data_IF_176114230171
#
_entry.id   IF_176114230171
#
_cell.length_a   1.000
_cell.length_b   1.000
_cell.length_c   1.000
_cell.angle_alpha   90.00
_cell.angle_beta   90.00
_cell.angle_gamma   90.00
#
_symmetry.space_group_name_H-M   'P 1'
#
loop_
_entity.id
_entity.type
_entity.pdbx_description
1 polymer ?
#
# COMPACT_ATOMS: atom_id res chain seq x y z
N UNK A 1 8.76 -2.66 0.79
CA UNK A 1 7.37 -2.76 -0.51
C UNK A 1 6.21 -1.32 -0.63
N UNK A 2 5.96 -0.81 0.84
CA UNK A 2 5.10 0.54 0.45
C UNK A 2 5.43 1.87 -0.13
N UNK A 3 6.96 2.05 0.54
CA UNK A 3 7.65 3.66 0.16
C UNK A 3 7.79 3.04 -1.45
N UNK A 4 8.54 2.08 -1.70
CA UNK A 4 9.10 1.61 -2.96
C UNK A 4 7.70 1.75 -4.35
N UNK A 5 6.58 1.35 -4.17
CA UNK A 5 5.07 1.11 -4.69
C UNK A 5 4.40 2.26 -4.69
N UNK A 6 4.70 3.08 -3.43
CA UNK A 6 4.09 4.10 -3.63
C UNK A 6 4.41 5.75 -4.04
N UNK A 7 5.60 5.47 -3.77
CA UNK A 7 6.91 6.58 -4.31
C UNK A 7 6.73 6.51 -5.78
N UNK A 8 6.71 5.43 -6.63
CA UNK A 8 6.33 5.15 -8.04
C UNK A 8 4.92 5.23 -8.33
N UNK A 9 4.33 5.31 -7.87
CA UNK A 9 2.96 6.20 -8.44
C UNK A 9 2.62 6.98 -8.14
N UNK A 10 2.71 7.68 -6.96
CA UNK A 10 2.19 8.91 -6.38
C UNK A 10 3.29 10.31 -5.94
N UNK A 11 4.53 9.77 -5.93
CA UNK A 11 5.85 10.47 -5.62
C UNK A 11 5.64 10.50 -4.06
N UNK A 12 5.39 9.74 -3.42
CA UNK A 12 5.41 9.90 -2.00
C UNK A 12 4.57 8.16 -1.26
N UNK A 13 5.31 7.86 -0.23
CA UNK A 13 5.04 6.41 0.49
C UNK A 13 4.48 6.60 1.45
N UNK A 14 3.42 7.60 1.82
CA UNK A 14 2.78 7.65 3.55
C UNK A 14 1.08 7.84 2.56
N UNK A 15 0.58 7.39 3.63
CA UNK A 15 -1.05 7.59 3.65
C UNK A 15 -1.20 8.57 3.10
N UNK A 16 -2.00 8.38 2.01
CA UNK A 16 -2.44 9.40 1.01
C UNK A 16 -3.63 10.64 1.64
N UNK A 17 -4.17 9.77 3.05
CA UNK A 17 -5.29 10.74 3.85
C UNK A 17 -4.98 10.31 5.09
N UNK A 18 -5.71 11.52 5.97
CA UNK A 18 -5.68 11.07 7.26
C UNK A 18 -6.55 10.39 7.91
N UNK A 19 -6.06 9.65 8.92
CA UNK A 19 -7.03 8.53 9.71
C UNK A 19 -8.51 9.03 9.81
N UNK A 20 -8.98 10.26 10.34
CA UNK A 20 -9.75 11.02 10.68
C UNK A 20 -11.05 11.19 9.21
N UNK A 21 -10.63 10.67 8.25
CA UNK A 21 -11.33 11.00 7.19
C UNK A 21 -11.86 9.26 7.02
N UNK A 22 -11.51 8.45 7.52
CA UNK A 22 -11.92 7.14 7.26
C UNK A 22 -12.74 7.22 7.70
N UNK A 23 -13.64 7.38 8.61
CA UNK A 23 -15.16 7.17 9.24
C UNK A 23 -16.26 7.90 8.22
N UNK A 24 -15.54 8.87 7.33
CA UNK A 24 -16.29 9.88 5.96
C UNK A 24 -16.28 8.74 4.88
N UNK A 25 -16.35 7.54 4.42
CA UNK A 25 -15.80 7.10 3.34
C UNK A 25 -17.40 6.03 3.26
N UNK A 26 -17.28 6.44 1.55
CA UNK A 26 -19.06 5.34 1.60
C UNK A 26 -18.67 3.95 1.20
N UNK A 27 -17.12 3.64 0.78
CA UNK A 27 -16.50 2.33 0.45
C UNK A 27 -15.45 2.34 1.34
N UNK A 28 -14.96 1.43 1.82
CA UNK A 28 -13.72 0.57 2.16
C UNK A 28 -13.04 -0.45 1.96
N UNK A 29 -12.33 -0.88 0.77
CA UNK A 29 -11.64 -2.30 1.01
C UNK A 29 -10.53 -1.92 1.91
N UNK A 30 -10.95 -3.21 3.00
CA UNK A 30 -9.90 -3.38 4.11
C UNK A 30 -9.16 -4.69 3.31
N UNK A 31 -7.59 -4.69 2.68
CA UNK A 31 -6.81 -5.88 2.11
C UNK A 31 -5.75 -5.85 2.68
N UNK A 32 -5.26 -7.23 3.45
CA UNK A 32 -3.70 -7.73 4.03
C UNK A 32 -3.86 -7.22 5.23
N UNK A 33 -4.89 -6.76 5.96
CA UNK A 33 -4.83 -6.03 7.57
C UNK A 33 -6.09 -6.62 8.58
N UNK A 34 -5.54 -6.54 9.66
CA UNK A 34 -6.20 -7.06 10.80
C UNK A 34 -6.54 -5.53 11.89
N UNK A 35 -6.93 -4.51 10.97
CA UNK A 35 -7.23 -3.22 11.53
C UNK A 35 -7.79 -3.19 12.76
N UNK A 36 -8.77 -4.29 13.46
CA UNK A 36 -9.74 -4.26 14.35
C UNK A 36 -8.48 -4.72 16.18
N UNK A 37 -7.66 -5.62 15.68
CA UNK A 37 -6.31 -5.94 16.36
C UNK A 37 -5.20 -4.84 16.65
N UNK A 38 -5.13 -4.75 15.37
CA UNK A 38 -3.38 -3.87 14.97
C UNK A 38 -3.68 -2.37 15.35
N UNK A 39 -5.04 -1.74 14.99
CA UNK A 39 -5.21 -0.32 15.29
C UNK A 39 -6.62 -0.24 15.50
N UNK A 40 -6.65 -0.28 16.52
CA UNK A 40 -8.35 -0.45 17.07
C UNK A 40 -8.75 0.99 17.12
N UNK A 41 -8.32 2.21 17.23
CA UNK A 41 -8.73 3.50 16.77
C UNK A 41 -9.10 3.68 15.28
N UNK A 42 -8.88 2.94 14.52
CA UNK A 42 -8.40 2.92 13.06
C UNK A 42 -10.02 2.20 12.90
N UNK A 43 -10.29 0.78 13.72
CA UNK A 43 -10.90 -0.08 13.35
C UNK A 43 -12.34 0.81 14.21
N UNK A 44 -12.00 1.57 14.75
CA UNK A 44 -13.45 2.75 15.36
C UNK A 44 -14.04 3.50 14.01
N UNK A 45 -13.19 3.82 13.28
CA UNK A 45 -13.41 5.19 12.03
C UNK A 45 -14.01 3.91 10.78
N UNK A 46 -13.42 2.85 10.67
CA UNK A 46 -13.88 1.63 9.94
C UNK A 46 -15.76 1.84 10.02
N UNK A 47 -15.53 1.06 11.63
CA UNK A 47 -17.32 0.81 12.04
C UNK A 47 -17.58 2.14 12.05
N UNK A 48 -17.55 3.74 12.28
CA UNK A 48 -18.06 4.84 12.08
C UNK A 48 -18.94 4.95 10.74
N UNK A 49 -17.90 4.75 9.70
CA UNK A 49 -18.21 4.54 8.45
C UNK A 49 -19.29 3.64 7.98
N UNK A 50 -19.06 2.39 8.39
CA UNK A 50 -20.21 1.58 8.25
C UNK A 50 -21.59 1.76 8.99
N UNK A 51 -21.75 2.12 10.24
CA UNK A 51 -22.88 2.60 10.63
C UNK A 51 -23.58 3.85 9.80
N UNK A 52 -22.90 4.55 9.15
CA UNK A 52 -23.73 5.31 8.33
C UNK A 52 -23.65 5.11 7.10
N UNK A 53 -23.65 3.52 6.20
CA UNK A 53 -23.92 3.27 5.60
C UNK A 53 -22.85 2.88 4.45
N UNK A 54 -21.56 3.05 4.57
CA UNK A 54 -20.49 2.77 3.81
C UNK A 54 -20.36 1.00 3.88
N UNK A 55 -19.99 0.68 2.09
CA UNK A 55 -19.38 -0.40 1.92
C UNK A 55 -18.13 -1.57 2.56
N UNK A 56 -18.10 -1.81 3.40
CA UNK A 56 -17.06 -2.47 3.49
C UNK A 56 -16.55 -3.93 3.06
N UNK A 57 -15.58 -3.97 2.15
CA UNK A 57 -15.12 -4.98 1.41
C UNK A 57 -14.00 -5.44 2.49
N UNK A 58 -13.91 -6.62 2.72
CA UNK A 58 -12.61 -7.34 3.78
C UNK A 58 -11.91 -8.26 3.01
N UNK A 59 -11.01 -8.33 2.44
CA UNK A 59 -10.15 -8.96 1.14
C UNK A 59 -9.20 -9.77 2.65
N UNK A 60 -8.86 -10.91 3.23
CA UNK A 60 -8.92 -12.07 4.10
C UNK A 60 -8.51 -13.09 4.25
N UNK A 61 -7.69 -13.94 3.67
CA UNK A 61 -7.85 -15.19 3.75
C UNK A 61 -8.58 -15.56 5.04
N UNK A 62 -8.30 -15.07 6.38
CA UNK A 62 -8.73 -15.21 7.42
C UNK A 62 -9.86 -14.86 7.72
N UNK A 63 -10.62 -15.29 8.46
CA UNK A 63 -12.02 -14.85 9.20
C UNK A 63 -11.67 -13.59 10.53
N UNK A 64 -11.64 -12.51 10.06
CA UNK A 64 -11.08 -10.65 11.13
C UNK A 64 -12.20 -10.46 11.75
N UNK A 65 -12.23 -9.94 12.48
CA UNK A 65 -13.47 -9.62 13.74
C UNK A 65 -14.09 -8.18 12.63
N UNK A 66 -13.40 -7.88 11.71
CA UNK A 66 -13.74 -7.23 10.92
C UNK A 66 -14.71 -7.36 9.90
N UNK A 67 -14.80 -8.74 9.46
CA UNK A 67 -16.02 -9.55 8.95
C UNK A 67 -16.85 -9.77 9.35
N UNK A 68 -17.09 -9.56 10.37
CA UNK A 68 -18.59 -9.49 10.67
C UNK A 68 -19.43 -8.03 10.80
N UNK A 69 -18.97 -7.09 10.29
CA UNK A 69 -19.47 -5.62 9.67
C UNK A 69 -19.09 -5.21 7.95
N UNK A 70 -18.83 -6.15 7.55
CA UNK A 70 -18.03 -6.28 5.94
C UNK A 70 -19.50 -6.40 4.99
N UNK A 71 -19.94 -5.91 4.20
CA UNK A 71 -20.88 -5.85 3.51
C UNK A 71 -20.33 -6.91 2.28
N UNK A 72 -19.07 -7.39 2.01
CA UNK A 72 -18.57 -8.99 1.32
C UNK A 72 -17.31 -8.66 1.43
N UNK A 73 -16.98 -10.32 2.27
CA UNK A 73 -15.65 -11.14 2.14
C UNK A 73 -14.77 -12.29 1.23
N UNK A 74 -13.77 -10.92 0.82
CA UNK A 74 -13.00 -11.95 -0.29
C UNK A 74 -12.45 -12.65 0.75
N UNK A 75 -12.41 -14.15 0.81
CA UNK A 75 -11.59 -14.97 1.02
C UNK A 75 -10.05 -15.58 0.03
N UNK A 76 -9.41 -14.45 -0.15
CA UNK A 76 -8.28 -14.77 -1.32
C UNK A 76 -7.44 -15.83 -0.87
N UNK A 77 -6.73 -16.77 -1.78
CA UNK A 77 -5.31 -17.55 -1.17
C UNK A 77 -4.49 -16.16 -1.09
N UNK A 78 -3.43 -16.47 0.15
CA UNK A 78 -2.61 -16.28 0.41
C UNK A 78 -1.27 -15.65 -0.71
N UNK A 79 -1.07 -14.55 -0.87
CA UNK A 79 -0.39 -14.10 -1.82
C UNK A 79 -0.73 -14.60 -3.59
N UNK A 80 -2.19 -14.09 -3.74
CA UNK A 80 -2.70 -14.01 -5.11
C UNK A 80 -3.13 -12.35 -4.77
N UNK A 81 -3.01 -11.43 -3.95
CA UNK A 81 -3.21 -10.40 -3.88
C UNK A 81 -3.18 -9.40 -5.34
N UNK A 82 -2.26 -9.82 -5.97
CA UNK A 82 -2.12 -8.98 -7.38
C UNK A 82 -3.44 -9.47 -8.43
N UNK A 83 -3.71 -10.87 -8.09
CA UNK A 83 -4.26 -11.56 -9.25
C UNK A 83 -5.92 -10.66 -8.56
N UNK A 84 -6.08 -10.42 -7.75
CA UNK A 84 -7.69 -10.21 -7.03
C UNK A 84 -8.01 -8.96 -7.43
N UNK A 85 -6.74 -8.26 -7.29
CA UNK A 85 -6.66 -6.21 -7.60
C UNK A 85 -7.09 -6.31 -8.67
N UNK A 86 -6.11 -6.90 -9.78
CA UNK A 86 -5.89 -6.77 -11.19
C UNK A 86 -7.12 -7.44 -11.37
N UNK A 87 -7.73 -8.52 -10.90
CA UNK A 87 -9.62 -9.14 -11.59
C UNK A 87 -10.40 -7.98 -11.03
N UNK A 88 -10.47 -7.59 -10.16
CA UNK A 88 -11.30 -6.68 -9.77
C UNK A 88 -11.27 -4.76 -10.68
N UNK A 89 -9.75 -4.42 -11.41
CA UNK A 89 -10.00 -3.37 -12.31
C UNK A 89 -10.13 -3.81 -13.52
N UNK A 90 -10.31 -5.18 -13.88
CA UNK A 90 -10.70 -5.69 -15.15
C UNK A 90 -11.96 -5.31 -15.34
N UNK A 91 -12.70 -5.70 -14.07
CA UNK A 91 -14.30 -5.53 -14.00
C UNK A 91 -14.43 -4.10 -14.14
N UNK A 92 -14.08 -3.44 -13.52
CA UNK A 92 -14.33 -2.18 -13.39
C UNK A 92 -13.68 -1.16 -15.15
N UNK A 93 -13.28 -1.92 -15.75
CA UNK A 93 -12.78 -1.51 -17.15
C UNK A 93 -13.70 -1.99 -18.29
N UNK A 94 -14.35 -3.44 -17.60
CA UNK A 94 -15.14 -3.61 -18.96
C UNK A 94 -16.40 -3.72 -18.81
N UNK A 95 -16.55 -3.29 -17.44
CA UNK A 95 -18.00 -2.72 -17.33
C UNK A 95 -18.13 -1.04 -17.66
N UNK A 96 -17.07 -0.25 -17.77
CA UNK A 96 -16.89 1.33 -18.10
C UNK A 96 -17.17 2.15 -16.74
N UNK A 97 -17.01 1.60 -15.77
CA UNK A 97 -16.86 2.38 -14.53
C UNK A 97 -16.00 2.87 -13.91
N UNK A 98 -14.81 3.27 -14.59
CA UNK A 98 -13.79 4.01 -14.61
C UNK A 98 -14.16 5.00 -14.40
N UNK A 99 -13.31 5.98 -13.87
CA UNK A 99 -13.20 7.52 -13.97
C UNK A 99 -12.54 7.94 -15.10
N UNK A 100 -12.91 8.32 -15.89
CA UNK A 100 -11.98 8.36 -17.61
C UNK A 100 -11.56 9.84 -17.56
N UNK A 101 -12.57 10.98 -16.85
CA UNK A 101 -11.50 12.32 -16.50
C UNK A 101 -10.42 12.47 -16.12
N UNK A 102 -10.49 11.74 -14.80
CA UNK A 102 -9.38 11.72 -13.78
C UNK A 102 -8.46 10.66 -14.66
N UNK A 103 -8.56 9.49 -15.01
CA UNK A 103 -7.44 9.26 -15.81
C UNK A 103 -6.84 10.19 -17.12
N UNK A 104 -7.04 10.93 -17.82
CA UNK A 104 -6.99 11.38 -18.99
C UNK A 104 -6.57 12.70 -18.25
N UNK A 105 -6.62 13.31 -17.23
CA UNK A 105 -6.77 14.72 -16.31
C UNK A 105 -4.85 14.40 -15.73
N UNK A 106 -5.02 13.11 -15.16
CA UNK A 106 -4.09 12.74 -14.12
C UNK A 106 -3.08 11.52 -13.65
N UNK A 107 -3.50 10.64 -14.85
CA UNK A 107 -2.73 9.37 -15.18
C UNK A 107 -1.69 9.10 -16.07
N UNK A 108 -0.79 8.64 -16.63
CA UNK A 108 0.16 8.11 -17.57
C UNK A 108 -0.37 6.49 -17.76
N UNK A 109 -0.06 5.96 -19.08
CA UNK A 109 0.20 4.93 -19.47
C UNK A 109 -1.38 3.79 -20.07
N UNK A 110 -2.02 4.76 -19.28
CA UNK A 110 -3.48 3.93 -18.69
C UNK A 110 -3.67 2.69 -20.24
N UNK A 111 -3.53 2.97 -21.41
CA UNK A 111 -3.63 1.84 -22.57
C UNK A 111 -3.00 0.91 -22.30
N UNK A 112 -0.99 0.89 -22.20
CA UNK A 112 -0.77 -0.57 -21.80
C UNK A 112 -1.40 -0.71 -20.69
N UNK A 113 -1.81 -0.42 -19.49
CA UNK A 113 -1.97 -1.09 -18.33
C UNK A 113 -3.78 -1.62 -18.64
N UNK A 114 -4.41 -0.68 -19.49
CA UNK A 114 -5.13 -1.67 -19.93
C UNK A 114 -5.62 -3.20 -20.64
N UNK A 115 -4.28 -3.14 -21.70
CA UNK A 115 -4.12 -4.17 -22.33
C UNK A 115 -3.52 -5.35 -21.58
N UNK A 116 -2.99 -4.72 -20.22
CA UNK A 116 -1.98 -5.99 -19.87
C UNK A 116 -3.26 -7.02 -18.64
N UNK A 117 -4.65 -6.05 -18.73
CA UNK A 117 -5.56 -6.77 -17.83
C UNK A 117 -6.19 -8.00 -18.53
N UNK A 118 -5.89 -7.63 -19.77
CA UNK A 118 -6.37 -9.16 -21.01
C UNK A 118 -6.04 -10.28 -20.29
N UNK A 119 -5.03 -10.38 -19.79
CA UNK A 119 -4.60 -11.77 -19.04
C UNK A 119 -4.66 -12.05 -17.94
N UNK A 120 -6.04 -10.86 -17.28
CA UNK A 120 -6.66 -11.31 -15.58
C UNK A 120 -7.73 -11.35 -15.70
N UNK A 121 -8.33 -12.62 -17.06
CA UNK A 121 -9.65 -13.24 -17.26
C UNK A 121 -10.73 -14.03 -16.05
N UNK A 122 -11.57 -13.96 -15.99
CA UNK A 122 -12.46 -14.94 -15.08
C UNK A 122 -11.89 -16.50 -15.18
N UNK A 123 -11.89 -16.87 -15.73
CA UNK A 123 -10.66 -18.50 -16.38
C UNK A 123 -9.44 -18.36 -15.91
N UNK A 124 -8.42 -16.91 -15.43
CA UNK A 124 -7.46 -17.01 -14.74
C UNK A 124 -7.40 -16.75 -13.33
N UNK A 125 -8.92 -15.55 -12.80
CA UNK A 125 -8.42 -14.79 -11.33
C UNK A 125 -9.06 -15.77 -10.36
N UNK A 126 -10.23 -16.92 -10.84
CA UNK A 126 -10.63 -17.22 -10.07
C UNK A 126 -10.36 -18.70 -9.11
N UNK A 127 -9.22 -19.38 -10.41
CA UNK A 127 -8.46 -20.67 -9.43
C UNK A 127 -7.75 -20.16 -9.12
N UNK A 128 -6.73 -19.27 -9.10
CA UNK A 128 -5.82 -18.63 -8.65
C UNK A 128 -5.98 -18.26 -7.22
N UNK A 129 -7.02 -17.27 -7.38
CA UNK A 129 -7.43 -16.70 -5.93
C UNK A 129 -8.00 -17.21 -5.47
N UNK A 130 -8.83 -18.56 -5.61
CA UNK A 130 -10.25 -18.99 -5.15
C UNK A 130 -11.39 -18.55 -4.59
N UNK A 131 -11.02 -17.35 -5.01
CA UNK A 131 -12.52 -16.43 -5.28
C UNK A 131 -13.53 -16.11 -6.18
N UNK A 132 -14.65 -16.84 -6.12
CA UNK A 132 -15.60 -16.54 -7.27
C UNK A 132 -15.72 -15.71 -7.91
N UNK A 133 -15.71 -15.41 -9.59
CA UNK A 133 -15.97 -14.35 -10.25
C UNK A 133 -16.89 -13.27 -9.79
N UNK A 134 -17.65 -13.84 -9.46
CA UNK A 134 -19.34 -13.03 -9.19
C UNK A 134 -18.99 -12.21 -8.21
N UNK A 135 -18.32 -12.83 -6.88
CA UNK A 135 -18.13 -11.89 -5.56
C UNK A 135 -16.88 -11.21 -6.29
N UNK A 136 -15.51 -10.96 -6.94
CA UNK A 136 -14.63 -9.95 -7.63
C UNK A 136 -15.25 -9.24 -7.84
N UNK A 137 -16.50 -9.57 -8.89
CA UNK A 137 -17.01 -8.71 -9.82
C UNK A 137 -17.94 -7.55 -8.72
N UNK A 138 -18.90 -8.16 -7.74
CA UNK A 138 -19.34 -7.64 -6.92
C UNK A 138 -18.92 -6.57 -5.97
N UNK A 139 -17.10 -6.92 -5.60
CA UNK A 139 -16.26 -6.02 -5.12
C UNK A 139 -15.99 -4.82 -5.82
N UNK A 140 -15.71 -5.16 -7.31
CA UNK A 140 -14.91 -4.44 -8.24
C UNK A 140 -16.40 -3.05 -8.33
N UNK A 141 -17.44 -3.54 -8.28
CA UNK A 141 -18.62 -2.81 -8.72
C UNK A 141 -19.12 -1.59 -7.57
N UNK A 142 -18.54 -2.61 -6.10
CA UNK A 142 -19.00 -1.50 -4.82
C UNK A 142 -17.85 -0.64 -4.63
N UNK A 143 -16.52 -0.95 -4.98
CA UNK A 143 -15.09 -0.17 -4.99
C UNK A 143 -15.51 1.17 -5.96
N UNK A 144 -16.20 0.96 -7.62
CA UNK A 144 -16.14 2.13 -8.10
C UNK A 144 -17.19 2.79 -8.06
N UNK A 145 -18.59 2.45 -7.92
CA UNK A 145 -19.66 3.03 -7.68
C UNK A 145 -19.49 3.77 -6.37
N UNK A 146 -19.25 3.27 -5.22
CA UNK A 146 -19.57 4.34 -4.00
C UNK A 146 -17.56 5.48 -3.51
N UNK A 147 -18.41 6.06 -4.18
CA UNK A 147 -17.55 7.41 -3.36
C UNK A 147 -17.81 8.39 -2.37
N UNK A 148 -17.06 8.90 -1.37
CA UNK A 148 -15.44 8.58 -1.39
C UNK A 148 -15.26 6.61 -0.87
N UNK A 149 -13.61 6.36 -1.54
CA UNK A 149 -13.51 5.19 -1.72
C UNK A 149 -12.18 5.41 -1.23
N UNK A 150 -11.80 4.50 -0.12
CA UNK A 150 -10.80 4.15 -0.05
C UNK A 150 -10.11 2.80 0.81
N UNK A 151 -8.32 2.67 0.44
CA UNK A 151 -8.15 1.67 0.53
C UNK A 151 -7.31 1.08 2.14
N UNK A 152 -7.29 0.47 2.59
CA UNK A 152 -6.97 0.19 4.39
C UNK A 152 -6.09 -0.95 3.78
N UNK A 153 -4.53 -1.19 4.28
CA UNK A 153 -4.04 -2.30 3.83
C UNK A 153 -2.59 -2.29 4.76
N UNK A 154 -2.39 -3.42 5.30
CA UNK A 154 -1.17 -3.61 6.11
C UNK A 154 -0.23 -4.65 5.44
N UNK A 155 0.88 -5.47 6.66
CA UNK A 155 1.50 -6.15 6.29
C UNK A 155 1.38 -7.53 5.33
N UNK A 156 -0.21 -7.85 5.30
CA UNK A 156 -0.64 -9.10 4.37
C UNK A 156 -0.82 -8.25 3.07
N UNK A 157 -0.06 -7.00 2.51
CA UNK A 157 0.03 -6.87 1.69
C UNK A 157 1.61 -6.54 1.24
N UNK A 158 2.45 -6.21 1.80
CA UNK A 158 3.53 -6.03 2.13
C UNK A 158 4.62 -7.27 2.22
N UNK A 159 4.49 -8.11 3.21
CA UNK A 159 5.76 -9.10 3.54
C UNK A 159 5.05 -10.34 2.80
N UNK A 160 5.31 -9.76 1.15
CA UNK A 160 5.23 -10.75 0.24
C UNK A 160 6.46 -10.40 -0.84
N UNK A 161 6.74 -12.23 -1.18
CA UNK A 161 7.93 -11.42 -2.64
C UNK A 161 7.51 -10.73 -3.52
N UNK A 162 6.05 -10.52 -4.03
CA UNK A 162 5.28 -9.17 -4.89
C UNK A 162 4.62 -8.17 -3.74
N UNK A 163 5.54 -7.59 -2.48
CA UNK A 163 4.78 -6.64 -2.10
C UNK A 163 4.65 -5.11 -2.30
N UNK A 164 5.90 -4.73 -3.27
CA UNK A 164 6.16 -3.84 -4.12
C UNK A 164 4.84 -3.75 -5.12
N UNK A 165 4.86 -4.54 -6.17
CA UNK A 165 3.33 -4.75 -6.89
C UNK A 165 1.62 -4.98 -6.42
N UNK A 166 1.81 -5.71 -5.02
CA UNK A 166 0.78 -5.84 -4.20
C UNK A 166 0.35 -4.30 -4.15
N UNK A 167 1.26 -3.39 -4.06
CA UNK A 167 0.98 -1.79 -3.33
C UNK A 167 0.75 -1.43 -4.58
N UNK A 168 1.59 -1.30 -5.71
CA UNK A 168 1.15 -0.41 -6.95
C UNK A 168 -0.44 -0.92 -7.85
N UNK A 169 -0.81 -1.99 -7.54
CA UNK A 169 -1.81 -2.55 -7.72
C UNK A 169 -2.85 -1.86 -6.90
N UNK A 170 -2.65 -1.63 -5.17
CA UNK A 170 -3.65 -0.99 -4.72
C UNK A 170 -4.10 0.43 -5.43
N UNK A 171 -2.50 1.28 -5.62
CA UNK A 171 -2.55 2.63 -6.13
C UNK A 171 -3.18 2.46 -7.71
N UNK A 172 -3.01 1.74 -8.35
CA UNK A 172 -3.98 1.57 -9.65
C UNK A 172 -5.07 1.60 -9.48
N UNK A 173 -5.66 0.98 -8.66
CA UNK A 173 -7.52 0.85 -8.35
C UNK A 173 -8.26 1.97 -8.12
N UNK A 174 -7.27 3.00 -7.23
CA UNK A 174 -7.64 4.21 -6.54
C UNK A 174 -7.35 5.42 -7.65
N UNK A 175 -6.12 4.97 -8.67
CA UNK A 175 -6.23 5.98 -9.64
C UNK A 175 -7.87 6.09 -11.09
N UNK A 176 -7.73 4.17 -11.36
CA UNK A 176 -8.87 4.23 -12.27
C UNK A 176 -9.93 4.43 -11.81
N UNK A 177 -10.18 4.47 -10.66
CA UNK A 177 -11.79 5.02 -10.11
C UNK A 177 -11.71 6.45 -9.72
N UNK A 178 -10.57 6.93 -10.04
CA UNK A 178 -10.64 8.60 -9.14
C UNK A 178 -10.82 9.18 -7.94
N UNK A 179 -10.33 7.90 -7.24
CA UNK A 179 -10.52 7.94 -5.75
C UNK A 179 -9.19 8.07 -4.80
N UNK A 180 -8.41 9.05 -5.56
CA UNK A 180 -6.70 9.94 -4.80
C UNK A 180 -6.63 11.63 -5.14
N UNK A 181 -6.63 12.34 -4.26
CA UNK A 181 -6.68 13.59 -4.24
C UNK A 181 -7.54 14.30 -3.66
N UNK A 182 -8.20 13.38 -3.00
CA UNK A 182 -9.74 13.65 -2.71
C UNK A 182 -9.74 13.41 -0.86
N UNK A 183 -10.89 14.26 -0.28
CA UNK A 183 -11.08 14.02 1.19
C UNK A 183 -11.41 12.00 1.48
N UNK A 184 -10.73 11.57 2.14
CA UNK A 184 -11.99 10.49 2.37
C UNK A 184 -11.54 9.48 1.47
N UNK A 185 -10.72 9.13 0.81
CA UNK A 185 -10.42 8.83 -0.40
C UNK A 185 -9.08 7.59 -0.41
N UNK A 186 -8.58 7.42 -1.20
CA UNK A 186 -6.61 7.35 -1.71
C UNK A 186 -6.38 5.85 -0.77
N UNK A 187 -5.02 5.33 -0.65
CA UNK A 187 -4.63 4.28 -0.46
C UNK A 187 -3.77 4.53 0.94
N UNK A 188 -4.37 3.89 1.90
CA UNK A 188 -3.72 4.12 3.15
C UNK A 188 -3.35 3.02 4.29
N UNK A 189 -1.80 3.29 3.50
CA UNK A 189 -1.28 1.49 4.83
C UNK A 189 -0.90 2.14 5.41
N UNK A 190 -1.43 1.51 6.67
CA UNK A 190 -1.65 1.15 8.36
C UNK A 190 -0.26 0.65 8.85
N UNK A 191 0.63 1.66 9.24
CA UNK A 191 1.79 1.64 9.76
C UNK A 191 1.93 0.94 11.19
N UNK A 192 2.66 0.31 11.64
CA UNK A 192 2.65 -0.75 12.41
C UNK A 192 2.90 0.16 13.65
N UNK A 193 4.72 0.30 14.15
CA UNK A 193 4.83 1.31 14.94
C UNK A 193 4.66 2.45 15.23
N UNK A 194 4.92 3.05 16.21
CA UNK A 194 4.40 4.34 16.74
C UNK A 194 5.21 5.48 15.75
N UNK A 195 6.24 5.47 15.77
CA UNK A 195 7.04 6.63 14.63
C UNK A 195 7.72 5.56 13.47
N UNK A 196 7.31 4.67 13.28
CA UNK A 196 7.62 3.68 11.63
C UNK A 196 7.86 5.16 11.11
N UNK A 197 6.88 6.08 11.03
CA UNK A 197 6.64 7.43 9.75
C UNK A 197 7.66 8.37 9.88
N UNK A 198 7.88 8.84 11.40
CA UNK A 198 8.53 9.71 12.14
C UNK A 198 10.70 9.54 11.58
N UNK A 199 10.72 8.10 12.01
CA UNK A 199 11.48 7.76 11.64
C UNK A 199 11.93 7.72 9.86
N UNK A 200 11.37 7.73 9.42
CA UNK A 200 11.24 7.61 7.27
C UNK A 200 11.37 9.22 7.29
N UNK A 201 10.83 10.15 7.79
CA UNK A 201 10.58 11.12 8.13
C UNK A 201 11.97 12.20 8.53
N UNK A 202 12.92 11.45 9.31
CA UNK A 202 13.82 11.86 9.81
C UNK A 202 15.10 11.49 9.15
N UNK A 203 15.20 10.15 7.57
CA UNK A 203 15.76 9.85 6.86
C UNK A 203 16.88 8.44 7.77
N UNK A 204 15.96 8.31 8.52
CA UNK A 204 16.22 6.30 8.91
C UNK A 204 16.02 5.92 7.91
N UNK A 205 16.63 5.74 6.84
CA UNK A 205 16.71 4.65 5.56
C UNK A 205 18.08 5.40 4.90
N UNK A 206 18.47 4.50 4.13
CA UNK A 206 19.72 4.62 3.94
C UNK A 206 20.04 5.38 2.21
N UNK A 207 19.43 5.76 1.93
CA UNK A 207 19.34 6.25 0.90
C UNK A 207 18.60 7.51 0.73
N UNK A 208 18.45 8.32 1.86
CA UNK A 208 17.65 9.55 2.10
C UNK A 208 17.90 10.22 3.25
N UNK A 209 18.26 12.04 2.67
CA UNK A 209 18.12 12.81 3.65
C UNK A 209 16.63 12.79 4.75
N UNK A 210 16.68 13.38 5.75
CA UNK A 210 15.28 14.35 6.30
C UNK A 210 14.77 14.64 5.54
N UNK A 211 13.47 14.48 5.03
CA UNK A 211 12.08 15.04 4.29
C UNK A 211 12.12 14.22 2.69
N UNK A 212 12.79 13.15 2.89
CA UNK A 212 12.61 12.37 1.62
C UNK A 212 13.88 12.65 0.37
N UNK A 213 14.80 13.53 0.80
CA UNK A 213 15.60 14.01 -0.14
C UNK A 213 16.90 12.95 -0.66
N UNK A 214 17.00 12.57 -1.56
CA UNK A 214 17.82 11.48 -2.08
C UNK A 214 19.19 11.80 -2.07
N UNK A 215 19.76 10.81 -1.58
CA UNK A 215 21.52 10.94 -0.75
C UNK A 215 21.95 11.34 -2.78
N UNK A 216 21.06 10.67 -3.34
CA UNK A 216 22.48 10.69 -5.15
C UNK A 216 22.13 12.11 -5.59
N UNK A 217 21.49 13.01 -4.95
CA UNK A 217 21.13 14.11 -5.54
C UNK A 217 22.41 15.40 -5.24
N UNK A 218 23.10 16.21 -5.73
CA UNK A 218 24.32 16.57 -5.47
C UNK A 218 24.08 18.31 -5.00
N UNK A 219 22.98 18.81 -5.52
CA UNK A 219 22.07 19.75 -4.66
C UNK A 219 21.76 19.59 -3.48
N UNK A 220 21.09 18.69 -2.81
CA UNK A 220 20.72 17.92 -1.71
C UNK A 220 21.65 17.46 -0.77
N UNK A 221 23.11 16.97 -1.02
CA UNK A 221 23.89 17.06 -0.22
C UNK A 221 24.72 17.98 -0.13
N UNK A 222 24.91 18.95 -1.33
CA UNK A 222 25.86 20.52 -0.68
C UNK A 222 24.95 21.22 -0.03
N UNK A 223 23.99 20.92 0.11
CA UNK A 223 22.86 21.79 1.33
C UNK A 223 23.19 21.16 2.75
N UNK A 224 23.51 19.95 2.52
CA UNK A 224 23.40 18.89 4.16
C UNK A 224 25.03 18.98 4.23
N UNK A 225 26.06 19.24 3.39
CA UNK A 225 27.32 19.36 3.82
C UNK A 225 27.60 20.67 4.14
N UNK A 226 26.97 21.83 3.41
CA UNK A 226 27.00 23.23 4.51
C UNK A 226 26.15 23.61 5.52
N UNK A 227 25.39 22.64 5.91
CA UNK A 227 25.19 22.74 7.51
C UNK A 227 25.52 21.82 8.48
N UNK A 228 26.08 21.05 8.31
CA UNK A 228 26.85 20.19 8.74
C UNK A 228 28.34 20.18 9.41
N UNK A 229 28.84 21.13 8.56
CA UNK A 229 30.09 21.37 8.30
C UNK A 229 31.28 19.94 7.80
N UNK A 230 31.11 19.11 7.33
CA UNK A 230 31.55 17.81 6.29
C UNK A 230 31.11 17.44 5.59
N UNK A 231 32.07 16.39 4.71
CA UNK A 231 31.57 15.89 3.19
C UNK A 231 30.73 14.61 3.89
N UNK A 232 29.31 14.38 2.71
CA UNK A 232 28.82 12.86 3.00
C UNK A 232 29.07 12.14 1.70
N UNK A 233 28.77 10.95 1.80
CA UNK A 233 28.68 10.17 1.19
C UNK A 233 27.18 10.40 -0.03
N UNK A 234 27.71 9.72 -1.57
CA UNK A 234 27.09 10.32 -2.99
C UNK A 234 26.24 8.88 -3.06
N UNK A 235 26.76 7.94 -2.50
CA UNK A 235 25.93 6.27 -2.80
C UNK A 235 25.01 6.20 -1.37
N UNK A 236 23.88 5.58 -1.48
CA UNK A 236 23.57 5.14 -0.87
C UNK A 236 23.70 4.36 -0.25
N UNK A 237 23.43 3.87 1.19
CA UNK A 237 24.27 2.85 2.28
C UNK A 237 22.97 1.80 2.03
N UNK A 238 23.64 0.71 2.68
CA UNK A 238 22.87 -0.68 2.97
C UNK A 238 21.91 -0.66 3.33
N UNK A 239 20.70 -1.45 2.74
CA UNK A 239 20.15 -2.10 3.64
C UNK A 239 19.71 -3.04 5.05
N UNK A 240 19.04 -3.22 5.74
CA UNK A 240 19.33 -4.15 7.28
C UNK A 240 19.62 -5.32 6.66
N UNK A 241 18.91 -5.92 5.62
CA UNK A 241 19.45 -7.53 5.16
C UNK A 241 20.62 -7.50 4.92
N UNK A 242 21.14 -6.37 3.74
CA UNK A 242 22.63 -6.10 3.05
C UNK A 242 23.58 -6.14 4.45
N UNK A 243 23.36 -5.36 5.53
CA UNK A 243 23.92 -4.83 6.36
C UNK A 243 24.41 -6.62 7.13
N UNK A 244 22.95 -7.66 7.06
CA UNK A 244 23.35 -8.65 8.12
C UNK A 244 24.44 -9.51 7.23
N UNK A 245 23.87 -9.51 5.91
CA UNK A 245 24.61 -10.61 4.58
C UNK A 245 26.02 -9.92 4.91
N UNK A 246 26.82 -8.67 4.61
CA UNK A 246 28.02 -7.97 4.60
C UNK A 246 28.65 -8.11 6.03
N UNK A 247 27.72 -8.15 7.10
CA UNK A 247 28.53 -8.69 8.44
C UNK A 247 28.47 -10.44 8.45
N UNK A 248 27.93 -11.48 8.00
CA UNK A 248 28.43 -12.23 7.97
C UNK A 248 29.51 -12.50 6.50
N UNK A 249 29.76 -12.19 5.75
CA UNK A 249 30.60 -11.95 4.82
C UNK A 249 32.13 -11.09 5.57
N UNK A 250 31.91 -10.99 6.80
CA UNK A 250 33.26 -9.78 7.64
C UNK A 250 33.46 -8.18 6.87
N UNK A 251 32.30 -7.72 6.21
CA UNK A 251 32.84 -6.79 5.27
C UNK A 251 32.44 -5.24 6.36
N UNK A 252 30.98 -5.87 7.51
CA UNK A 252 30.88 -5.23 8.34
C UNK A 252 31.42 -5.25 9.20
N UNK A 253 31.89 -4.77 10.44
CA UNK A 253 32.90 -5.30 11.64
C UNK A 253 31.93 -4.68 13.00
N UNK A 254 31.04 -3.68 12.87
CA UNK A 254 30.38 -2.82 13.64
C UNK A 254 29.14 -3.02 13.36
N UNK A 255 28.19 -3.09 14.12
CA UNK A 255 26.71 -2.51 14.46
C UNK A 255 26.38 -1.91 15.44
N UNK A 256 26.19 -0.69 15.41
CA UNK A 256 25.21 0.03 16.22
C UNK A 256 23.61 0.00 16.17
N UNK A 257 22.92 -0.77 17.36
CA UNK A 257 21.45 -1.35 16.96
C UNK A 257 21.01 -0.76 17.79
N UNK A 258 19.78 0.58 17.81
CA UNK A 258 19.26 1.47 18.45
C UNK A 258 17.62 0.98 18.80
N UNK A 259 17.21 0.28 19.73
CA UNK A 259 15.58 0.22 19.96
C UNK A 259 15.02 -0.68 18.92
N UNK A 260 16.20 -1.76 18.42
CA UNK A 260 15.19 -3.41 17.49
C UNK A 260 16.15 -4.54 17.98
N UNK A 261 15.42 -5.59 17.89
CA UNK A 261 15.81 -6.85 18.04
C UNK A 261 16.08 -7.58 16.91
N UNK A 262 16.81 -7.61 15.76
CA UNK A 262 16.74 -8.15 14.38
C UNK A 262 16.55 -9.55 14.98
N UNK A 263 17.45 -10.18 15.95
CA UNK A 263 17.57 -11.59 16.62
C UNK A 263 16.44 -12.26 16.98
N UNK A 264 15.27 -11.81 16.92
CA UNK A 264 13.80 -11.97 17.09
C UNK A 264 12.87 -11.67 16.08
N UNK A 265 13.19 -10.49 15.89
CA UNK A 265 12.16 -9.83 14.43
C UNK A 265 12.17 -9.85 13.62
N UNK A 266 13.45 -10.52 12.75
CA UNK A 266 13.81 -10.36 11.19
C UNK A 266 13.66 -12.15 10.89
N UNK A 267 13.62 -12.21 9.56
CA UNK A 267 13.54 -13.45 9.03
C UNK A 267 15.19 -13.58 8.61
N UNK A 268 15.37 -15.02 8.42
CA UNK A 268 16.34 -15.85 7.63
C UNK A 268 16.50 -15.42 6.31
#
# INVERSE_FOLDING_TARGET
PTVAGLVQSFGSGAMTNSINGIGNAACILAIGTNTTEDHPVIGLEVKRAVDKGAKLIVANPREIDLCRFASLWLRHNPGTDVALLMGMMRVIVDEGLLDSAFIEERCENFDAFKQALNDFDPVFVEPITGVPHDKIAQAARMFATNSPATILYAMGITQHSHGTDNVMATANLVMLTGNVGKPSTGVNPLRGQNNVQGACDMGALPNVYPGYQAVASPAIREKFEIAWGCSLPSSPGLTLVEMLEAAYRKEIKALYIIGENPALSDPD
#
